data_IF_251552367594
#
_entry.id   IF_251552367594
#
_cell.length_a   1.000
_cell.length_b   1.000
_cell.length_c   1.000
_cell.angle_alpha   90.00
_cell.angle_beta   90.00
_cell.angle_gamma   90.00
#
_symmetry.space_group_name_H-M   'P 1'
#
loop_
_entity.id
_entity.type
_entity.pdbx_description
1 polymer ?
#
# COMPACT_ATOMS: atom_id res chain seq x y z
N UNK A 1 10.55 -20.14 -14.41
CA UNK A 1 10.88 -19.91 -12.80
C UNK A 1 9.51 -19.44 -12.99
N UNK A 2 9.24 -20.33 -11.45
CA UNK A 2 7.45 -20.54 -10.55
C UNK A 2 7.19 -19.56 -9.44
N UNK A 3 7.21 -18.22 -10.21
CA UNK A 3 6.61 -17.18 -9.04
C UNK A 3 5.33 -17.55 -8.41
N UNK A 4 5.64 -17.94 -7.33
CA UNK A 4 4.34 -18.39 -6.37
C UNK A 4 3.75 -17.17 -5.52
N UNK A 5 3.28 -16.55 -5.60
CA UNK A 5 2.20 -15.61 -4.71
C UNK A 5 0.77 -15.61 -4.73
N UNK A 6 -0.05 -16.43 -3.72
CA UNK A 6 -0.15 -15.83 -2.76
C UNK A 6 -1.15 -16.83 -1.67
N UNK A 7 -1.08 -15.84 -0.33
CA UNK A 7 -1.64 -17.23 0.66
C UNK A 7 -2.98 -16.02 1.17
N UNK A 8 -4.12 -16.77 0.90
CA UNK A 8 -5.45 -15.79 1.14
C UNK A 8 -5.27 -16.36 2.85
N UNK A 9 -4.91 -14.90 3.26
CA UNK A 9 -5.48 -15.33 4.59
C UNK A 9 -6.90 -14.51 5.35
N UNK A 10 -7.77 -15.27 6.39
CA UNK A 10 -8.81 -14.37 6.78
C UNK A 10 -8.39 -13.30 7.15
N UNK A 11 -9.25 -11.93 7.01
CA UNK A 11 -8.91 -10.65 7.61
C UNK A 11 -9.06 -10.79 8.96
N UNK A 12 -9.60 -11.38 10.06
CA UNK A 12 -9.50 -11.42 11.12
C UNK A 12 -8.10 -12.03 11.95
N UNK A 13 -7.42 -12.44 10.89
CA UNK A 13 -5.75 -12.68 11.35
C UNK A 13 -4.73 -11.94 10.51
N UNK A 14 -5.02 -11.42 9.45
CA UNK A 14 -4.69 -10.40 8.87
C UNK A 14 -3.55 -9.54 9.48
N UNK A 15 -2.65 -9.08 9.09
CA UNK A 15 -2.28 -7.75 9.84
C UNK A 15 -2.77 -6.54 9.10
N UNK A 16 -3.46 -5.20 10.21
CA UNK A 16 -4.20 -4.23 9.47
C UNK A 16 -3.11 -3.10 9.55
N UNK A 17 -2.81 -2.49 8.29
CA UNK A 17 -2.42 -0.91 8.46
C UNK A 17 -3.17 -0.17 8.19
N UNK A 18 -3.23 0.93 9.11
CA UNK A 18 -3.73 2.44 8.67
C UNK A 18 -3.27 3.30 8.70
N UNK A 19 -3.90 4.53 7.91
CA UNK A 19 -3.41 5.26 8.35
C UNK A 19 -2.96 6.02 10.15
N UNK A 20 -1.96 6.84 10.41
CA UNK A 20 -1.74 7.57 11.55
C UNK A 20 -2.60 8.42 11.52
N UNK A 21 -3.72 8.59 12.52
CA UNK A 21 -5.22 9.78 12.47
C UNK A 21 -4.92 11.04 12.01
N UNK A 22 -5.26 11.23 11.22
CA UNK A 22 -5.57 12.72 10.30
C UNK A 22 -7.58 12.40 10.63
N UNK A 23 -7.71 14.01 10.68
CA UNK A 23 -8.97 14.24 10.15
C UNK A 23 -8.79 14.59 8.81
N UNK A 24 -9.92 13.19 8.07
CA UNK A 24 -9.25 13.71 6.57
C UNK A 24 -8.24 12.77 5.96
N UNK A 25 -8.43 11.35 6.20
CA UNK A 25 -7.65 10.24 5.65
C UNK A 25 -7.60 9.88 4.17
N UNK A 26 -9.31 10.35 3.70
CA UNK A 26 -9.48 9.56 1.94
C UNK A 26 -9.16 11.06 1.18
N UNK A 27 -9.49 12.12 1.83
CA UNK A 27 -8.25 13.52 1.26
C UNK A 27 -7.07 13.23 1.00
N UNK A 28 -6.48 13.08 1.71
CA UNK A 28 -4.80 13.13 2.11
C UNK A 28 -4.67 11.88 1.08
N UNK A 29 -4.92 10.95 1.14
CA UNK A 29 -4.35 9.88 -0.08
C UNK A 29 -4.69 10.29 -1.34
N UNK A 30 -6.16 10.37 -1.48
CA UNK A 30 -6.46 11.24 -2.62
C UNK A 30 -5.69 12.26 -3.28
N UNK A 31 -5.09 13.42 -2.47
CA UNK A 31 -4.31 14.34 -2.55
C UNK A 31 -2.80 13.61 -3.03
N UNK A 32 -2.70 12.67 -2.71
CA UNK A 32 -1.10 11.96 -2.57
C UNK A 32 -1.02 11.36 -3.96
N UNK A 33 -2.17 10.99 -4.47
CA UNK A 33 -1.92 9.82 -5.40
C UNK A 33 -2.22 10.43 -6.62
N UNK A 34 -3.00 11.69 -6.66
CA UNK A 34 -3.16 12.83 -7.78
C UNK A 34 -2.02 13.70 -7.84
N UNK A 35 -0.87 13.23 -7.23
CA UNK A 35 -0.05 14.53 -6.80
C UNK A 35 0.46 15.65 -6.00
N UNK A 36 -1.00 16.12 -5.76
CA UNK A 36 -1.25 17.43 -5.05
C UNK A 36 -0.72 17.65 -3.86
N UNK A 37 -0.08 16.84 -3.37
CA UNK A 37 0.41 16.91 -2.27
C UNK A 37 1.31 18.37 -1.87
N UNK A 38 1.26 19.65 -2.21
CA UNK A 38 2.60 20.67 -2.41
C UNK A 38 2.62 20.53 -0.95
N UNK A 39 1.60 20.22 -0.07
CA UNK A 39 1.74 20.50 1.63
C UNK A 39 1.75 19.31 2.40
N UNK A 40 2.25 18.53 1.75
CA UNK A 40 2.15 16.97 2.72
C UNK A 40 3.04 16.32 2.41
N UNK A 41 3.78 15.68 3.16
CA UNK A 41 5.06 14.57 3.09
C UNK A 41 4.19 12.86 2.87
N UNK A 42 4.64 12.53 2.59
CA UNK A 42 4.28 11.26 2.50
C UNK A 42 3.36 10.48 3.29
N UNK A 43 2.38 9.88 3.47
CA UNK A 43 1.56 9.27 4.46
C UNK A 43 2.16 8.72 5.01
N UNK A 44 1.88 8.36 6.53
CA UNK A 44 2.47 7.66 7.89
C UNK A 44 1.22 6.37 7.95
N UNK A 45 1.94 5.63 8.08
CA UNK A 45 0.55 3.77 8.19
C UNK A 45 1.65 3.81 9.64
N UNK A 46 0.39 3.18 10.50
CA UNK A 46 0.73 2.20 11.67
C UNK A 46 0.13 1.11 11.56
N UNK A 47 0.79 -0.25 12.08
CA UNK A 47 0.24 -1.01 12.56
C UNK A 47 -0.81 -1.08 13.47
N UNK A 48 -2.16 -1.63 13.19
CA UNK A 48 -3.45 -1.42 14.18
C UNK A 48 -3.44 -2.89 14.84
N UNK A 49 -2.77 -3.75 14.13
CA UNK A 49 -3.15 -5.14 14.25
C UNK A 49 -2.36 -5.57 13.96
N UNK A 50 -1.10 -6.82 14.86
CA UNK A 50 -0.12 -7.20 14.18
C UNK A 50 -0.58 -9.14 14.47
N UNK A 51 -0.92 -9.28 13.01
CA UNK A 51 -1.34 -10.65 12.70
C UNK A 51 -0.38 -10.56 11.69
N UNK A 52 -0.94 -12.37 10.90
CA UNK A 52 -0.21 -12.46 9.66
C UNK A 52 0.15 -10.94 8.74
N UNK A 53 1.60 -11.58 8.47
CA UNK A 53 1.90 -10.53 7.12
C UNK A 53 1.31 -10.73 6.03
N UNK A 54 0.97 -9.70 5.31
CA UNK A 54 0.31 -9.73 3.60
C UNK A 54 1.59 -9.11 3.24
N UNK A 55 2.25 -9.38 1.90
CA UNK A 55 2.69 -8.28 1.16
C UNK A 55 1.31 -7.50 0.17
N UNK A 56 0.19 -7.90 0.37
CA UNK A 56 -0.98 -7.42 -0.24
C UNK A 56 -1.70 -6.76 0.32
N UNK A 57 -1.94 -6.02 0.73
CA UNK A 57 -2.52 -4.90 2.02
C UNK A 57 -4.14 -4.20 1.72
N UNK A 58 -5.53 -4.53 1.97
CA UNK A 58 -6.29 -3.33 1.48
C UNK A 58 -6.58 -2.71 2.62
N UNK A 59 -6.04 -1.31 2.44
CA UNK A 59 -6.43 -0.20 2.97
C UNK A 59 -7.52 0.54 2.74
N UNK A 60 -8.49 0.28 1.59
CA UNK A 60 -9.70 0.66 1.23
C UNK A 60 -10.14 -0.03 0.06
N UNK A 61 -11.40 0.41 -0.41
CA UNK A 61 -11.82 -0.36 -1.82
C UNK A 61 -10.93 -0.04 -2.97
N UNK A 62 -10.41 1.52 -2.42
CA UNK A 62 -9.78 1.44 -3.66
C UNK A 62 -8.03 1.49 -3.58
N UNK A 63 -7.41 1.45 -2.68
CA UNK A 63 -5.83 2.04 -2.14
C UNK A 63 -5.26 0.19 -2.12
N UNK A 64 -4.67 -0.25 -3.07
CA UNK A 64 -4.01 -1.55 -2.51
C UNK A 64 -2.43 -1.05 -1.76
N UNK A 65 -2.16 -1.27 -1.43
CA UNK A 65 -0.64 -1.45 -0.83
C UNK A 65 0.42 -2.39 -0.47
N UNK A 66 1.34 -2.76 -1.49
CA UNK A 66 2.47 -3.89 -1.31
C UNK A 66 3.91 -3.55 -0.69
N UNK A 67 3.87 -4.57 -0.14
CA UNK A 67 5.69 -4.67 0.90
C UNK A 67 6.34 -4.93 -0.84
N UNK A 68 7.62 -3.86 -0.39
CA UNK A 68 8.79 -4.02 -0.92
C UNK A 68 8.85 -5.55 -1.83
N UNK A 69 9.01 -6.47 -1.48
CA UNK A 69 9.03 -7.80 -1.91
C UNK A 69 7.81 -8.48 -2.98
N UNK A 70 7.02 -7.59 -2.76
CA UNK A 70 5.39 -7.74 -3.63
C UNK A 70 5.39 -6.65 -4.90
N UNK A 71 6.30 -5.25 -4.91
CA UNK A 71 6.37 -4.61 -5.71
C UNK A 71 7.72 -5.32 -6.56
N UNK A 72 8.92 -6.01 -5.93
CA UNK A 72 9.93 -6.34 -6.50
C UNK A 72 9.20 -7.99 -8.06
N UNK A 73 8.52 -8.42 -7.04
CA UNK A 73 7.96 -9.23 -7.93
C UNK A 73 6.98 -9.46 -9.14
N UNK A 74 6.39 -8.68 -8.64
CA UNK A 74 5.04 -7.77 -9.51
C UNK A 74 4.96 -6.54 -10.42
N UNK A 75 6.33 -5.95 -10.14
CA UNK A 75 6.67 -4.81 -11.19
C UNK A 75 7.03 -5.34 -12.56
N UNK A 76 7.82 -6.38 -12.68
CA UNK A 76 8.13 -7.40 -14.04
C UNK A 76 6.54 -7.56 -14.80
N UNK A 77 5.92 -8.03 -14.49
CA UNK A 77 3.95 -8.70 -14.79
C UNK A 77 3.68 -7.27 -15.21
N UNK A 78 3.37 -6.36 -13.99
CA UNK A 78 2.58 -5.28 -14.37
C UNK A 78 2.72 -4.04 -15.25
N UNK A 79 3.90 -3.92 -15.85
CA UNK A 79 4.63 -2.75 -16.56
C UNK A 79 4.55 -1.47 -16.29
N UNK A 80 4.49 -0.64 -16.79
CA UNK A 80 4.80 0.89 -16.67
C UNK A 80 3.23 1.41 -16.49
N UNK A 81 2.12 0.90 -16.42
CA UNK A 81 1.16 0.93 -16.11
C UNK A 81 0.10 1.68 -14.55
N UNK A 82 1.45 1.07 -14.06
CA UNK A 82 1.37 1.28 -12.50
C UNK A 82 2.98 1.96 -11.51
N UNK A 83 2.29 3.27 -11.21
CA UNK A 83 3.29 3.84 -10.31
C UNK A 83 3.18 3.30 -8.52
N UNK A 84 4.32 3.10 -7.84
CA UNK A 84 4.21 2.49 -6.34
C UNK A 84 4.97 3.68 -5.69
N UNK A 85 4.13 4.15 -5.21
CA UNK A 85 4.30 5.62 -4.12
C UNK A 85 4.79 4.87 -2.54
N UNK A 86 6.04 5.28 -2.36
CA UNK A 86 6.44 5.17 -0.92
C UNK A 86 5.52 5.56 0.39
N UNK A 87 5.67 4.35 1.27
CA UNK A 87 4.44 4.83 1.96
C UNK A 87 5.97 5.25 3.49
N UNK A 88 5.23 5.82 4.82
CA UNK A 88 5.92 5.82 5.69
C UNK A 88 5.72 4.58 6.63
N UNK A 89 6.65 3.86 7.21
CA UNK A 89 6.03 2.77 8.04
C UNK A 89 6.94 2.39 9.05
N UNK A 90 7.39 2.47 10.38
CA UNK A 90 8.54 2.06 11.30
C UNK A 90 9.01 1.01 11.06
N UNK A 91 8.29 -0.23 10.52
CA UNK A 91 8.77 -1.72 10.87
C UNK A 91 8.95 -2.36 8.94
N UNK A 92 8.42 -1.73 8.04
CA UNK A 92 7.93 -2.12 7.22
C UNK A 92 8.30 -1.63 5.66
N UNK A 93 9.08 -1.20 4.93
CA UNK A 93 9.15 -0.95 3.53
C UNK A 93 7.61 -1.26 2.81
N UNK A 94 6.71 -0.13 2.78
CA UNK A 94 5.58 -0.37 2.00
C UNK A 94 5.01 0.85 0.79
N UNK A 95 4.40 0.66 -0.23
CA UNK A 95 4.28 1.42 -1.48
C UNK A 95 2.38 1.04 -1.53
N UNK A 96 1.85 2.50 -2.13
CA UNK A 96 0.90 2.91 -1.96
C UNK A 96 1.00 2.15 -3.81
N UNK A 97 -0.32 1.06 -4.62
CA UNK A 97 0.32 1.06 -5.72
C UNK A 97 -1.35 2.24 -6.15
N UNK A 98 -0.56 3.18 -7.52
CA UNK A 98 -1.18 3.59 -8.04
C UNK A 98 -1.58 3.59 -9.51
N UNK A 99 -2.53 3.09 -10.17
CA UNK A 99 -2.64 2.77 -11.64
C UNK A 99 -3.33 3.87 -12.23
N UNK A 100 -1.73 4.28 -13.21
CA UNK A 100 -2.07 5.45 -14.54
C UNK A 100 -2.92 4.91 -15.12
N UNK A 101 -4.11 5.18 -15.14
CA UNK A 101 -5.16 5.09 -16.51
C UNK A 101 -4.57 5.76 -17.48
N UNK A 102 -4.56 4.88 -18.49
CA UNK A 102 -4.30 5.15 -19.91
C UNK A 102 -5.71 5.48 -20.46
#
# INVERSE_FOLDING_TARGET
MIIKIWMLVPAEKSMRIELESFEREDERMDAYFKGNSEHWGPPVFVTKRKGNKSDCIKYTITFLVFSKKAKEVLTPLIGKDVEFLPLIHEEHDMFAVKVNRM
#
